data_IF_745698312065
#
_entry.id   IF_745698312065
#
_cell.length_a   1.000
_cell.length_b   1.000
_cell.length_c   1.000
_cell.angle_alpha   90.00
_cell.angle_beta   90.00
_cell.angle_gamma   90.00
#
_symmetry.space_group_name_H-M   'P 1'
#
loop_
_entity.id
_entity.type
_entity.pdbx_description
1 polymer ?
#
# COMPACT_ATOMS: atom_id res chain seq x y z
N UNK A 1 -14.59 12.54 3.06
CA UNK A 1 -14.56 11.20 3.44
C UNK A 1 -15.78 10.31 3.67
N UNK A 2 -16.94 11.39 4.54
CA UNK A 2 -18.26 11.17 4.66
C UNK A 2 -19.31 10.95 3.31
N UNK A 3 -18.62 11.30 2.30
CA UNK A 3 -20.02 11.51 1.12
C UNK A 3 -19.11 10.08 0.00
N UNK A 4 -17.94 9.65 0.46
CA UNK A 4 -17.69 8.38 0.15
C UNK A 4 -18.30 7.13 0.99
N UNK A 5 -19.25 6.32 0.58
CA UNK A 5 -19.79 5.48 1.19
C UNK A 5 -19.20 4.05 1.04
N UNK A 6 -18.61 3.70 0.36
CA UNK A 6 -17.50 2.43 0.22
C UNK A 6 -15.92 2.35 0.25
N UNK A 7 -15.61 3.15 1.06
CA UNK A 7 -13.94 3.39 1.34
C UNK A 7 -13.91 1.98 2.19
N UNK A 8 -12.78 1.49 1.79
CA UNK A 8 -12.05 0.19 2.74
C UNK A 8 -11.21 1.23 3.80
N UNK A 9 -11.53 0.38 4.99
CA UNK A 9 -11.04 0.80 6.07
C UNK A 9 -9.50 1.46 6.41
N UNK A 10 -8.80 0.32 5.07
CA UNK A 10 -7.75 0.88 5.04
C UNK A 10 -7.23 2.31 4.34
N UNK A 11 -8.64 2.25 3.45
CA UNK A 11 -8.00 3.55 2.07
C UNK A 11 -8.62 4.94 3.29
N UNK A 12 -9.52 4.85 3.94
CA UNK A 12 -10.06 5.62 5.21
C UNK A 12 -9.10 6.21 5.93
N UNK A 13 -8.25 5.30 6.61
CA UNK A 13 -7.08 5.68 7.47
C UNK A 13 -5.81 6.20 6.70
N UNK A 14 -5.64 5.77 5.58
CA UNK A 14 -4.41 6.71 4.72
C UNK A 14 -5.17 8.02 4.44
N UNK A 15 -6.57 8.16 4.16
CA UNK A 15 -6.91 9.74 3.87
C UNK A 15 -7.20 10.43 5.35
N UNK A 16 -7.20 9.50 6.63
CA UNK A 16 -7.08 10.49 7.74
C UNK A 16 -5.40 11.09 8.60
N UNK A 17 -4.79 9.80 7.61
CA UNK A 17 -3.61 9.72 8.34
C UNK A 17 -2.86 11.36 7.17
N UNK A 18 -3.03 11.16 6.18
CA UNK A 18 -2.87 12.21 5.02
C UNK A 18 -3.48 13.99 5.63
N UNK A 19 -4.53 14.14 5.64
CA UNK A 19 -5.25 14.87 6.34
C UNK A 19 -4.36 15.44 7.13
N UNK A 20 -4.35 14.83 8.20
CA UNK A 20 -4.11 15.06 10.00
C UNK A 20 -2.32 15.17 9.72
N UNK A 21 -1.69 15.13 9.05
CA UNK A 21 -0.12 14.95 9.42
C UNK A 21 0.60 16.17 8.14
N UNK A 22 -0.58 16.05 6.85
CA UNK A 22 0.11 17.08 6.26
C UNK A 22 -0.71 18.38 5.73
N UNK A 23 -1.92 18.18 5.79
CA UNK A 23 -3.24 19.20 5.39
C UNK A 23 -3.61 19.62 6.72
N UNK A 24 -4.21 19.36 7.46
CA UNK A 24 -5.46 20.09 8.66
C UNK A 24 -4.51 21.42 8.95
N UNK A 25 -3.01 21.46 9.32
CA UNK A 25 -2.86 22.51 10.70
C UNK A 25 -1.79 23.28 9.44
N UNK A 26 -2.12 23.17 8.48
CA UNK A 26 -1.21 24.20 7.32
C UNK A 26 -2.35 24.56 6.47
N UNK A 27 -2.36 24.09 5.17
CA UNK A 27 -3.06 23.92 3.98
C UNK A 27 -4.73 23.96 4.20
N UNK A 28 -5.09 23.29 5.29
CA UNK A 28 -6.47 23.24 5.52
C UNK A 28 -7.07 24.21 6.58
N UNK A 29 -6.30 25.12 7.02
CA UNK A 29 -6.75 26.49 7.71
C UNK A 29 -7.40 26.95 6.44
N UNK A 30 -6.98 27.48 4.96
CA UNK A 30 -7.21 28.19 4.58
C UNK A 30 -9.17 27.96 4.19
N UNK A 31 -9.90 28.84 3.84
CA UNK A 31 -11.45 28.95 3.27
C UNK A 31 -10.93 28.54 1.85
N UNK A 32 -12.09 27.44 1.00
CA UNK A 32 -11.82 27.17 0.27
C UNK A 32 -12.09 27.90 -0.96
N UNK A 33 -13.26 28.94 -0.73
CA UNK A 33 -13.08 29.75 -1.88
C UNK A 33 -11.93 30.95 -2.16
N UNK A 34 -10.92 30.76 -1.44
CA UNK A 34 -10.05 31.55 -1.70
C UNK A 34 -8.39 31.13 -2.06
N UNK A 35 -8.60 29.51 -2.20
CA UNK A 35 -7.48 28.89 -2.39
C UNK A 35 -7.28 29.45 -4.09
N UNK A 36 -6.12 29.28 -4.16
CA UNK A 36 -5.72 29.62 -5.74
C UNK A 36 -4.66 28.46 -6.20
N UNK A 37 -4.54 28.56 -7.49
CA UNK A 37 -3.71 27.57 -8.24
C UNK A 37 -2.11 27.83 -7.40
N UNK A 38 -1.85 29.09 -7.22
CA UNK A 38 -0.58 29.15 -6.99
C UNK A 38 -0.40 28.97 -5.10
N UNK A 39 -1.32 29.40 -4.29
CA UNK A 39 -1.46 28.68 -3.30
C UNK A 39 -0.88 27.14 -2.98
N UNK A 40 -1.91 26.15 -4.14
CA UNK A 40 -1.70 24.77 -3.89
C UNK A 40 -0.35 24.22 -4.40
N UNK A 41 0.61 25.06 -5.29
CA UNK A 41 1.69 25.16 -5.95
C UNK A 41 2.69 25.40 -4.96
N UNK A 42 2.59 26.47 -3.96
CA UNK A 42 3.42 26.75 -3.41
C UNK A 42 3.29 26.25 -2.27
N UNK A 43 2.31 25.23 -2.02
CA UNK A 43 1.70 23.86 -0.35
C UNK A 43 2.82 23.15 -0.92
N UNK A 44 2.53 22.66 -2.36
CA UNK A 44 3.39 20.94 -3.17
C UNK A 44 4.83 21.52 -2.97
N UNK A 45 5.44 22.47 -3.42
CA UNK A 45 6.97 22.95 -3.27
C UNK A 45 7.63 22.37 -2.25
N UNK A 46 6.32 23.35 -0.88
CA UNK A 46 6.85 23.64 0.57
C UNK A 46 7.47 22.09 0.84
N UNK A 47 6.66 21.11 0.40
CA UNK A 47 6.72 19.75 1.14
C UNK A 47 7.66 19.44 0.79
N UNK A 48 8.11 19.31 -0.55
CA UNK A 48 9.20 18.92 -0.73
C UNK A 48 10.64 19.61 -0.84
N UNK A 49 10.43 20.99 -0.78
CA UNK A 49 11.78 21.53 -0.33
C UNK A 49 12.37 21.77 0.84
N UNK A 50 11.15 22.20 1.74
CA UNK A 50 11.37 22.41 3.26
C UNK A 50 11.07 21.19 4.22
N UNK A 51 10.14 20.30 3.61
CA UNK A 51 10.04 18.97 4.51
C UNK A 51 10.43 17.53 4.35
N UNK A 52 11.13 17.58 2.40
CA UNK A 52 11.86 16.42 2.30
C UNK A 52 11.33 15.47 1.53
N UNK A 53 9.73 15.79 1.33
CA UNK A 53 8.67 14.95 1.36
C UNK A 53 9.03 14.19 -0.12
N UNK A 54 8.56 12.83 -0.64
CA UNK A 54 8.95 12.22 -1.60
C UNK A 54 7.65 12.75 -2.95
N UNK A 55 8.15 12.73 -3.95
CA UNK A 55 6.91 13.36 -4.86
C UNK A 55 5.98 12.32 -4.81
N UNK A 56 6.21 10.86 -4.42
CA UNK A 56 5.46 10.10 -4.25
C UNK A 56 4.25 10.12 -3.20
N UNK A 57 4.83 10.58 -2.07
CA UNK A 57 4.11 10.93 -0.74
C UNK A 57 3.31 12.18 -1.42
N UNK A 58 3.44 13.04 -2.29
CA UNK A 58 2.63 13.74 -2.76
C UNK A 58 1.23 13.87 -3.27
N UNK A 59 1.42 12.68 -4.13
CA UNK A 59 0.48 12.35 -4.82
C UNK A 59 -0.82 11.77 -3.69
N UNK A 60 -0.21 11.01 -3.08
CA UNK A 60 -1.63 10.84 -1.59
C UNK A 60 -2.04 11.86 -1.29
N UNK A 61 -1.11 12.98 -1.69
CA UNK A 61 -1.60 14.35 -0.45
C UNK A 61 -2.85 14.74 -1.65
N UNK A 62 -2.28 15.05 -2.80
CA UNK A 62 -3.22 14.99 -4.60
C UNK A 62 -4.78 14.49 -4.41
N UNK A 63 -4.53 12.98 -4.01
CA UNK A 63 -5.83 12.40 -3.99
C UNK A 63 -6.57 12.40 -2.96
N UNK A 64 -6.10 13.34 -1.79
CA UNK A 64 -7.28 13.74 -0.74
C UNK A 64 -7.62 15.25 -1.38
N UNK A 65 -6.76 15.97 -1.72
CA UNK A 65 -7.12 17.47 -2.22
C UNK A 65 -8.14 17.66 -3.54
N UNK A 66 -7.56 16.88 -4.44
CA UNK A 66 -7.96 16.97 -6.22
C UNK A 66 -9.71 16.75 -5.37
N UNK A 67 -9.90 15.46 -4.83
CA UNK A 67 -11.54 14.84 -5.13
C UNK A 67 -12.49 16.60 -4.37
N UNK A 68 -11.89 16.90 -2.81
CA UNK A 68 -12.30 17.68 -1.99
C UNK A 68 -12.54 18.97 -2.97
N UNK A 69 -11.51 19.60 -3.65
CA UNK A 69 -12.19 20.47 -4.60
C UNK A 69 -12.93 20.79 -5.58
N UNK A 70 -12.86 19.54 -6.35
CA UNK A 70 -13.49 19.13 -7.05
C UNK A 70 -15.21 19.22 -6.72
N UNK A 71 -15.56 18.45 -5.77
CA UNK A 71 -16.99 18.75 -5.15
C UNK A 71 -17.28 20.13 -4.97
N UNK A 72 -16.20 21.05 -4.74
CA UNK A 72 -16.54 22.59 -4.41
C UNK A 72 -16.98 23.24 -5.40
N UNK A 73 -16.74 22.75 -6.70
CA UNK A 73 -16.63 22.85 -7.63
C UNK A 73 -18.33 22.51 -8.19
N UNK A 74 -18.35 21.34 -8.18
CA UNK A 74 -19.81 20.72 -7.89
C UNK A 74 -20.89 21.48 -7.43
N UNK A 75 -20.55 21.84 -6.05
CA UNK A 75 -21.33 22.86 -5.37
C UNK A 75 -21.39 24.02 -5.95
N UNK A 76 -21.11 24.47 -6.50
CA UNK A 76 -20.74 26.35 -7.28
C UNK A 76 -20.43 27.02 -6.44
N UNK A 77 -19.57 26.16 -5.40
CA UNK A 77 -18.24 26.89 -4.10
C UNK A 77 -17.37 27.78 -5.08
N UNK A 78 -16.67 27.36 -6.10
CA UNK A 78 -15.90 27.66 -6.62
C UNK A 78 -16.16 27.21 -8.12
N UNK A 79 -15.11 28.27 -8.95
CA UNK A 79 -15.45 28.40 -10.22
C UNK A 79 -14.82 26.96 -11.18
N UNK A 80 -12.94 26.84 -10.65
CA UNK A 80 -12.60 25.88 -10.96
C UNK A 80 -12.03 25.30 -10.10
N UNK A 81 -11.11 24.11 -10.11
CA UNK A 81 -10.81 23.40 -9.21
C UNK A 81 -9.18 23.26 -9.17
N UNK A 82 -8.49 24.62 -7.84
CA UNK A 82 -7.12 24.79 -8.05
C UNK A 82 -6.06 24.18 -7.68
N UNK A 83 -6.28 22.28 -7.90
CA UNK A 83 -5.78 21.84 -7.25
C UNK A 83 -5.33 20.52 -9.32
N UNK A 84 -6.04 21.04 -9.84
CA UNK A 84 -6.12 20.29 -11.43
C UNK A 84 -4.52 21.02 -11.88
N UNK A 85 -3.75 20.20 -12.15
CA UNK A 85 -2.31 20.42 -12.65
C UNK A 85 -1.17 20.79 -11.81
N UNK A 86 -1.23 21.42 -10.76
CA UNK A 86 -0.28 21.50 -9.89
C UNK A 86 0.31 20.39 -9.72
N UNK A 87 0.06 18.98 -9.39
CA UNK A 87 0.88 18.28 -9.01
C UNK A 87 1.63 17.35 -10.24
N UNK A 88 0.84 17.37 -11.26
CA UNK A 88 1.96 17.31 -12.56
C UNK A 88 3.03 18.00 -12.70
N UNK A 89 2.85 19.18 -12.41
CA UNK A 89 3.64 20.35 -12.64
C UNK A 89 5.20 20.09 -11.37
N UNK A 90 4.77 20.03 -10.41
CA UNK A 90 5.57 19.71 -9.43
C UNK A 90 6.46 18.59 -9.66
N UNK A 91 5.75 17.67 -10.22
CA UNK A 91 5.82 16.30 -10.61
C UNK A 91 7.01 16.30 -11.55
N UNK A 92 7.18 17.57 -12.59
CA UNK A 92 7.63 17.62 -13.86
C UNK A 92 9.25 18.55 -13.22
N UNK A 93 8.70 18.99 -12.25
CA UNK A 93 9.89 20.03 -11.73
C UNK A 93 11.07 19.15 -10.75
N UNK A 94 10.44 18.55 -9.76
CA UNK A 94 11.07 17.61 -8.80
C UNK A 94 11.22 16.03 -9.26
N UNK A 95 10.62 15.56 -9.74
CA UNK A 95 10.64 14.17 -10.63
C UNK A 95 11.83 13.82 -11.05
N UNK A 96 12.86 12.92 -10.37
CA UNK A 96 14.48 12.42 -11.08
C UNK A 96 13.57 11.23 -11.25
N UNK A 97 14.50 10.66 -12.18
CA UNK A 97 14.74 9.12 -12.94
C UNK A 97 13.87 8.08 -11.71
N UNK A 98 12.89 7.81 -12.30
CA UNK A 98 12.34 6.62 -11.77
C UNK A 98 13.38 5.56 -11.79
N UNK A 99 13.57 5.45 -10.13
CA UNK A 99 14.86 4.43 -9.86
C UNK A 99 14.11 3.16 -9.88
N UNK A 100 14.55 2.56 -11.28
CA UNK A 100 13.67 0.91 -11.35
C UNK A 100 14.28 0.08 -10.18
N UNK A 101 12.99 -0.50 -10.05
CA UNK A 101 13.04 -1.87 -9.10
C UNK A 101 13.70 -3.07 -9.94
N UNK A 102 14.36 -3.75 -9.84
CA UNK A 102 14.81 -4.69 -9.62
C UNK A 102 14.60 -5.67 -9.23
N UNK A 103 14.06 -7.25 -9.89
CA UNK A 103 13.96 -8.28 -9.38
C UNK A 103 15.25 -8.96 -8.96
N UNK A 104 15.16 -9.43 -7.97
CA UNK A 104 16.52 -10.53 -7.72
C UNK A 104 16.72 -11.49 -8.97
N UNK A 105 17.96 -11.39 -8.77
CA UNK A 105 18.13 -13.02 -9.78
C UNK A 105 18.06 -13.86 -9.21
N UNK A 106 18.05 -14.79 -10.33
CA UNK A 106 17.99 -16.77 -9.66
C UNK A 106 19.10 -16.83 -8.58
N UNK A 107 20.60 -16.04 -8.97
CA UNK A 107 21.58 -16.39 -8.04
C UNK A 107 21.81 -15.77 -6.81
N UNK A 108 21.30 -14.47 -6.73
CA UNK A 108 20.57 -13.99 -5.21
C UNK A 108 19.47 -14.12 -4.74
N UNK A 109 18.72 -15.10 -5.38
CA UNK A 109 17.27 -15.57 -4.51
C UNK A 109 17.94 -16.52 -4.17
N UNK A 110 19.04 -17.33 -4.48
CA UNK A 110 19.50 -18.36 -4.33
C UNK A 110 20.92 -18.41 -2.67
N UNK A 111 21.54 -17.28 -3.16
CA UNK A 111 22.15 -17.02 -1.60
C UNK A 111 21.15 -15.79 -0.85
N UNK A 112 20.38 -15.79 -0.89
CA UNK A 112 19.29 -14.89 -0.14
C UNK A 112 18.34 -16.14 0.84
N UNK A 113 18.24 -17.28 0.19
CA UNK A 113 17.39 -18.27 0.81
C UNK A 113 18.45 -19.02 1.70
N UNK A 114 19.73 -19.59 1.30
CA UNK A 114 20.55 -19.84 2.00
C UNK A 114 21.71 -19.50 2.95
N UNK A 115 21.65 -18.21 2.59
CA UNK A 115 21.68 -17.66 3.94
C UNK A 115 20.69 -17.27 5.00
N UNK A 116 19.23 -17.63 5.03
CA UNK A 116 18.19 -17.65 5.41
C UNK A 116 18.17 -18.71 6.34
N UNK A 117 18.15 -19.96 5.77
CA UNK A 117 18.15 -21.80 6.16
C UNK A 117 19.46 -21.52 6.78
N UNK A 118 21.00 -21.17 6.91
CA UNK A 118 21.93 -21.29 7.82
C UNK A 118 21.87 -20.41 8.80
N UNK A 119 21.40 -19.42 8.91
CA UNK A 119 21.49 -18.15 10.03
C UNK A 119 20.97 -18.70 10.67
N UNK A 120 21.42 -18.58 12.40
CA UNK A 120 20.43 -18.89 13.53
C UNK A 120 18.84 -18.31 13.79
N UNK A 121 19.57 -16.73 13.80
CA UNK A 121 18.38 -15.55 14.14
C UNK A 121 17.20 -15.47 13.09
N UNK A 122 17.53 -16.18 12.01
CA UNK A 122 16.47 -16.33 10.63
C UNK A 122 15.86 -17.01 10.14
N UNK A 123 16.68 -18.36 10.54
CA UNK A 123 15.88 -19.74 10.04
C UNK A 123 14.86 -19.76 10.13
N UNK A 124 13.96 -19.26 11.27
CA UNK A 124 12.08 -20.00 11.57
C UNK A 124 11.65 -18.50 10.05
N UNK A 125 12.46 -17.63 9.37
CA UNK A 125 11.77 -17.19 8.25
C UNK A 125 11.63 -18.08 7.41
N UNK A 126 12.54 -19.14 7.23
CA UNK A 126 12.79 -19.81 5.98
C UNK A 126 11.85 -20.17 5.31
N UNK A 127 10.94 -20.87 5.67
CA UNK A 127 9.72 -21.36 5.19
C UNK A 127 9.11 -20.73 4.72
N UNK A 128 8.40 -19.02 5.61
CA UNK A 128 8.12 -18.29 4.82
C UNK A 128 8.51 -17.37 3.31
N UNK A 129 9.57 -17.32 3.12
CA UNK A 129 10.84 -16.90 2.20
C UNK A 129 10.83 -17.69 1.18
N UNK A 130 10.60 -19.17 1.63
CA UNK A 130 10.44 -20.13 0.38
C UNK A 130 9.03 -19.86 -0.34
N UNK A 131 7.88 -19.92 0.64
CA UNK A 131 7.09 -19.73 0.06
C UNK A 131 6.63 -18.42 -0.67
N UNK A 132 6.90 -17.48 -0.18
CA UNK A 132 6.51 -15.72 -0.77
C UNK A 132 7.15 -16.14 -1.96
N UNK A 133 8.61 -16.48 -2.30
CA UNK A 133 9.65 -16.56 -4.03
C UNK A 133 8.97 -17.75 -4.73
N UNK A 134 8.61 -18.55 -4.06
CA UNK A 134 7.83 -20.11 -5.13
C UNK A 134 6.49 -19.69 -5.44
N UNK A 135 5.83 -18.75 -4.78
CA UNK A 135 4.04 -18.57 -5.10
C UNK A 135 4.11 -17.42 -5.41
N UNK A 136 4.89 -16.23 -5.41
CA UNK A 136 4.81 -14.63 -5.73
C UNK A 136 3.25 -14.12 -5.11
N UNK A 137 2.96 -14.92 -4.27
CA UNK A 137 2.07 -14.08 -3.26
C UNK A 137 2.64 -12.93 -3.08
N UNK A 138 1.11 -12.09 -2.31
CA UNK A 138 1.61 -10.42 -1.89
C UNK A 138 1.69 -11.12 -0.73
N UNK A 139 2.73 -10.03 0.11
CA UNK A 139 2.91 -10.95 1.71
C UNK A 139 1.49 -10.87 2.40
N UNK A 140 0.55 -10.08 2.14
CA UNK A 140 -0.50 -9.82 2.87
C UNK A 140 -1.27 -11.41 2.82
N UNK A 141 -1.37 -12.05 1.47
CA UNK A 141 -2.25 -13.33 0.93
C UNK A 141 -1.20 -13.89 2.03
N UNK A 142 0.25 -14.23 2.06
CA UNK A 142 1.44 -14.59 2.50
C UNK A 142 0.85 -15.48 3.94
N UNK A 143 0.49 -14.26 4.54
CA UNK A 143 0.23 -14.10 5.98
C UNK A 143 -1.20 -14.73 6.18
N UNK A 144 -1.90 -14.70 4.71
CA UNK A 144 -3.48 -14.76 5.65
C UNK A 144 -3.94 -16.33 5.41
N UNK A 145 -2.97 -17.27 4.70
CA UNK A 145 -2.75 -18.08 4.28
C UNK A 145 -3.39 -19.52 5.62
N UNK A 146 -4.52 -20.15 5.41
CA UNK A 146 -5.43 -21.05 6.25
C UNK A 146 -4.13 -22.31 6.00
N UNK A 147 -4.37 -23.55 6.76
CA UNK A 147 -4.04 -24.91 6.02
C UNK A 147 -5.71 -25.17 5.76
N UNK A 148 -7.01 -24.67 5.47
CA UNK A 148 -7.69 -25.09 5.16
C UNK A 148 -7.75 -24.84 3.33
N UNK A 149 -6.96 -23.42 3.41
CA UNK A 149 -6.68 -23.17 1.57
C UNK A 149 -5.37 -23.69 0.79
N UNK A 150 -4.87 -25.06 1.47
CA UNK A 150 -3.83 -26.16 1.06
C UNK A 150 -4.00 -27.29 1.00
N UNK A 151 -4.29 -27.53 -0.50
CA UNK A 151 -4.66 -29.13 -0.61
C UNK A 151 -3.09 -29.66 -1.25
N UNK A 152 -2.80 -30.61 -0.07
CA UNK A 152 -1.30 -31.15 -0.22
C UNK A 152 -1.27 -32.34 -1.41
N UNK A 153 -2.33 -33.18 -1.54
CA UNK A 153 -2.58 -34.26 -2.38
C UNK A 153 -2.73 -33.72 -3.58
N UNK A 154 -3.53 -32.35 -3.95
CA UNK A 154 -3.27 -32.04 -5.29
C UNK A 154 -2.06 -30.92 -5.78
N UNK A 155 -1.25 -30.71 -4.49
CA UNK A 155 -0.54 -29.75 -4.44
C UNK A 155 -0.79 -28.04 -5.12
N UNK A 156 -1.99 -27.77 -4.73
CA UNK A 156 -2.41 -26.29 -4.48
C UNK A 156 -2.83 -25.89 -3.63
N UNK A 157 -3.11 -24.18 -4.04
CA UNK A 157 -3.19 -23.13 -2.60
C UNK A 157 -4.21 -22.29 -3.16
N UNK A 158 -4.70 -21.86 -2.74
CA UNK A 158 -6.34 -21.64 -3.03
C UNK A 158 -6.15 -19.92 -2.37
N UNK A 159 -6.00 -19.10 -2.97
CA UNK A 159 -5.81 -17.34 -2.62
C UNK A 159 -6.99 -16.80 -2.43
N UNK A 160 -7.95 -16.93 -1.81
CA UNK A 160 -8.77 -16.33 -1.40
C UNK A 160 -9.31 -15.03 -0.28
N UNK A 161 -7.77 -14.73 0.08
CA UNK A 161 -8.20 -13.28 1.34
C UNK A 161 -6.84 -12.85 1.13
N UNK A 162 -6.93 -11.93 2.54
CA UNK A 162 -5.34 -11.39 2.75
C UNK A 162 -5.34 -10.93 3.84
N UNK A 163 -4.61 -10.95 4.71
CA UNK A 163 -4.25 -10.21 6.28
C UNK A 163 -3.68 -9.26 6.22
N UNK A 164 -4.32 -7.89 6.66
CA UNK A 164 -4.01 -6.40 6.21
C UNK A 164 -3.56 -6.03 7.69
N UNK A 165 -2.87 -5.61 8.20
CA UNK A 165 -2.26 -4.79 9.60
C UNK A 165 -2.62 -2.77 9.31
N UNK A 166 -3.02 -2.92 9.83
CA UNK A 166 -3.12 -1.22 9.60
C UNK A 166 -3.91 -0.20 11.15
N UNK A 167 -3.44 1.02 11.13
CA UNK A 167 -4.23 1.61 12.76
C UNK A 167 -5.76 1.45 12.51
N UNK A 168 -5.97 1.60 13.40
CA UNK A 168 -7.76 1.63 13.75
C UNK A 168 -7.75 3.22 13.74
N UNK A 169 -9.37 3.07 13.31
CA UNK A 169 -9.44 4.51 12.73
C UNK A 169 -10.06 5.11 13.89
N UNK A 170 -10.18 4.44 15.16
CA UNK A 170 -11.05 5.15 16.88
C UNK A 170 -10.26 6.02 17.78
N UNK A 171 -9.29 6.65 17.15
CA UNK A 171 -7.90 7.03 17.87
C UNK A 171 -7.09 6.55 18.36
N UNK A 172 -7.63 5.21 18.84
CA UNK A 172 -6.91 5.05 19.58
C UNK A 172 -5.21 4.33 19.63
N UNK A 173 -4.81 4.66 18.49
CA UNK A 173 -3.34 4.31 18.35
C UNK A 173 -2.95 2.93 18.43
N UNK A 174 -4.27 2.48 18.08
CA UNK A 174 -3.64 1.01 18.37
C UNK A 174 -3.81 0.13 16.62
N UNK A 175 -3.02 -0.95 16.38
CA UNK A 175 -3.13 -1.72 14.99
C UNK A 175 -4.53 -3.18 15.09
N UNK A 176 -4.68 -3.11 14.27
CA UNK A 176 -5.50 -4.28 13.99
C UNK A 176 -4.84 -5.25 13.01
N UNK A 177 -5.17 -6.56 13.00
CA UNK A 177 -5.17 -7.33 11.82
C UNK A 177 -7.12 -7.44 11.35
N UNK A 178 -6.53 -7.41 10.44
CA UNK A 178 -7.91 -7.41 9.38
C UNK A 178 -7.98 -8.41 8.17
N UNK A 179 -8.72 -9.68 8.35
CA UNK A 179 -9.04 -10.36 6.94
C UNK A 179 -10.02 -9.63 6.26
N UNK A 180 -9.20 -9.25 4.92
CA UNK A 180 -9.85 -8.81 3.95
C UNK A 180 -10.45 -9.55 2.18
N UNK A 181 -11.58 -9.84 1.22
CA UNK A 181 -10.86 -9.99 0.29
C UNK A 181 -10.21 -9.45 -0.61
N UNK A 182 -9.86 -10.10 -1.63
CA UNK A 182 -8.91 -10.18 -3.11
C UNK A 182 -10.45 -8.08 -3.52
N UNK A 183 -9.40 -7.67 -3.64
CA UNK A 183 -9.76 -6.17 -4.42
C UNK A 183 -10.59 -6.90 -5.66
N UNK A 184 -10.47 -7.98 -6.39
CA UNK A 184 -10.85 -8.02 -7.94
C UNK A 184 -11.23 -9.46 -7.60
N UNK A 185 -11.80 -10.06 -8.09
CA UNK A 185 -12.38 -11.40 -8.54
C UNK A 185 -10.99 -12.03 -9.43
N UNK A 186 -10.37 -11.43 -10.09
CA UNK A 186 -9.22 -11.87 -10.76
C UNK A 186 -7.95 -12.18 -9.26
N UNK A 187 -8.31 -11.46 -7.70
CA UNK A 187 -7.74 -11.92 -6.89
C UNK A 187 -7.84 -13.26 -6.29
N UNK A 188 -8.81 -13.46 -6.66
CA UNK A 188 -8.93 -15.21 -6.12
C UNK A 188 -8.63 -16.11 -7.11
N UNK A 189 -7.42 -16.59 -6.64
CA UNK A 189 -7.02 -17.61 -7.79
C UNK A 189 -6.40 -18.94 -6.91
N UNK A 190 -6.26 -20.13 -7.41
CA UNK A 190 -5.31 -21.53 -7.47
C UNK A 190 -4.37 -21.46 -7.74
N UNK A 191 -3.01 -22.02 -7.23
CA UNK A 191 -1.85 -21.70 -7.50
C UNK A 191 -1.15 -23.18 -7.04
N UNK A 192 -0.49 -23.77 -8.26
CA UNK A 192 0.30 -24.48 -7.91
C UNK A 192 1.33 -24.39 -7.49
N UNK A 193 1.80 -25.66 -6.50
CA UNK A 193 2.75 -25.89 -5.57
C UNK A 193 3.73 -26.19 -6.20
N UNK A 194 4.78 -25.49 -5.87
CA UNK A 194 6.48 -25.86 -6.61
C UNK A 194 6.82 -26.97 -5.51
N UNK A 195 8.50 -27.41 -5.94
CA UNK A 195 8.46 -28.82 -5.02
C UNK A 195 9.04 -27.86 -4.19
N UNK A 196 9.99 -27.04 -3.88
CA UNK A 196 10.00 -26.50 -2.10
C UNK A 196 9.39 -25.78 -1.77
N UNK A 197 8.07 -25.16 -2.53
CA UNK A 197 6.98 -24.91 -1.38
C UNK A 197 6.01 -26.09 -0.75
N UNK A 198 6.39 -26.97 -1.32
CA UNK A 198 5.51 -28.57 -1.18
C UNK A 198 6.22 -29.12 0.13
N UNK A 199 7.90 -28.90 -0.41
CA UNK A 199 8.69 -29.79 1.04
C UNK A 199 8.46 -29.05 2.49
N UNK A 200 8.84 -27.43 2.31
CA UNK A 200 8.49 -26.53 3.43
C UNK A 200 7.01 -26.69 3.86
N UNK A 201 5.87 -26.91 3.31
CA UNK A 201 4.71 -26.75 3.93
C UNK A 201 4.59 -28.05 4.64
N UNK A 202 4.92 -29.32 4.18
CA UNK A 202 5.11 -30.88 4.51
C UNK A 202 5.59 -30.96 5.72
N UNK A 203 6.70 -29.95 6.09
CA UNK A 203 7.70 -29.64 7.14
C UNK A 203 6.71 -29.31 8.43
N UNK A 204 6.04 -28.56 8.05
CA UNK A 204 5.72 -27.44 9.16
C UNK A 204 4.04 -27.93 9.32
N UNK A 205 3.59 -28.80 8.67
CA UNK A 205 2.74 -29.95 8.97
C UNK A 205 3.16 -30.98 10.45
N UNK A 206 4.05 -31.32 10.42
CA UNK A 206 4.89 -33.03 11.19
C UNK A 206 5.37 -32.26 12.62
N UNK A 207 5.86 -30.86 12.02
CA UNK A 207 5.84 -30.13 13.67
C UNK A 207 4.92 -29.69 14.62
#
# INVERSE_FOLDING_TARGET
ISTKTELRSTTKANYLYTWDHFIRDTFGKKKIKDVKYSDVLFFYTDLITNKGLQVNTLESINTVLRPTFELAVRDDIIRRNPVNGAYAEVKKRNGGARKSRRALTVEQQREFIDYVAKNPFFFHWYPFFVFLLGTGCRIGEAIGIRWDDVDMKKRTININHSLTYYTRSDNSFKCEFRVSEPKTEAGIRTIPMMGPVYEVLRSCVIS
#
